data_IF_371219443381
#
_entry.id   IF_371219443381
#
_cell.length_a   1.000
_cell.length_b   1.000
_cell.length_c   1.000
_cell.angle_alpha   90.00
_cell.angle_beta   90.00
_cell.angle_gamma   90.00
#
_symmetry.space_group_name_H-M   'P 1'
#
loop_
_entity.id
_entity.type
_entity.pdbx_description
1 polymer ?
#
# COMPACT_ATOMS: atom_id res chain seq x y z
N UNK A 1 -30.40 7.39 -24.77
CA UNK A 1 -29.36 7.17 -24.12
C UNK A 1 -28.60 7.40 -23.34
N UNK A 2 -28.50 6.52 -22.15
CA UNK A 2 -27.70 6.90 -20.81
C UNK A 2 -26.08 6.97 -21.04
N UNK A 3 -25.65 7.58 -21.22
CA UNK A 3 -24.42 8.06 -21.16
C UNK A 3 -23.44 6.62 -20.23
N UNK A 4 -22.42 5.92 -20.39
CA UNK A 4 -21.85 4.97 -19.80
C UNK A 4 -21.29 5.42 -18.87
N UNK A 5 -21.99 4.41 -17.84
CA UNK A 5 -21.44 4.90 -16.81
C UNK A 5 -20.05 4.44 -16.49
N UNK A 6 -19.48 5.41 -16.57
CA UNK A 6 -18.12 5.91 -16.20
C UNK A 6 -17.56 5.85 -14.70
N UNK A 7 -17.21 4.48 -14.30
CA UNK A 7 -16.58 4.00 -13.38
C UNK A 7 -15.41 5.26 -12.84
N UNK A 8 -15.62 6.03 -11.32
CA UNK A 8 -15.57 7.22 -10.98
C UNK A 8 -14.04 6.79 -10.56
N UNK A 9 -12.95 7.95 -11.22
CA UNK A 9 -11.52 7.79 -10.77
C UNK A 9 -11.56 8.03 -9.40
N UNK A 10 -11.66 6.96 -8.76
CA UNK A 10 -11.35 7.33 -7.06
C UNK A 10 -10.34 6.43 -6.60
N UNK A 11 -9.64 6.87 -5.86
CA UNK A 11 -8.29 5.86 -5.56
C UNK A 11 -8.80 6.02 -3.92
N UNK A 12 -8.80 4.97 -3.32
CA UNK A 12 -8.14 4.53 -1.92
C UNK A 12 -6.77 4.36 -1.54
N UNK A 13 -5.78 4.98 -1.14
CA UNK A 13 -4.56 4.47 -0.20
C UNK A 13 -4.49 3.87 1.37
N UNK A 14 -4.16 2.99 1.25
CA UNK A 14 -4.03 2.85 3.04
C UNK A 14 -2.51 2.97 2.96
N UNK A 15 -2.60 3.51 3.62
CA UNK A 15 -0.33 3.97 4.30
C UNK A 15 -0.14 3.30 5.34
N UNK A 16 0.67 3.00 5.65
CA UNK A 16 1.73 2.21 6.42
C UNK A 16 1.99 3.53 7.41
N UNK A 17 2.46 4.61 6.96
CA UNK A 17 3.04 5.89 7.45
C UNK A 17 1.75 6.63 6.83
N UNK A 18 2.20 8.38 7.07
CA UNK A 18 1.67 9.52 6.61
C UNK A 18 2.90 9.92 5.57
N UNK A 19 2.83 10.33 4.10
CA UNK A 19 3.77 10.44 3.82
C UNK A 19 4.88 11.32 4.47
N UNK A 20 6.37 10.88 4.53
CA UNK A 20 7.18 12.02 5.27
C UNK A 20 8.49 11.99 3.86
N UNK A 21 8.28 12.96 3.02
CA UNK A 21 8.58 12.81 1.61
C UNK A 21 10.20 13.47 2.09
N UNK A 22 10.67 14.49 2.95
CA UNK A 22 11.98 14.68 3.51
C UNK A 22 12.45 13.97 4.82
N UNK A 23 11.85 13.18 5.08
CA UNK A 23 12.61 12.05 5.97
C UNK A 23 12.45 11.15 5.73
N UNK A 24 12.15 10.27 4.35
CA UNK A 24 12.01 8.95 4.18
C UNK A 24 11.99 9.29 2.92
N UNK A 25 12.80 7.67 1.98
CA UNK A 25 12.73 7.41 0.50
C UNK A 25 10.94 7.05 0.39
N UNK A 26 10.86 6.03 1.13
CA UNK A 26 9.23 5.52 1.38
C UNK A 26 8.09 6.91 1.28
N UNK A 27 8.07 7.89 1.67
CA UNK A 27 7.56 8.78 1.72
C UNK A 27 7.71 9.91 0.38
N UNK A 28 9.35 9.56 -0.08
CA UNK A 28 8.83 10.35 -1.44
C UNK A 28 8.70 9.68 -2.43
N UNK A 29 8.90 8.48 -2.49
CA UNK A 29 7.71 7.15 -3.08
C UNK A 29 6.42 7.56 -3.11
N UNK A 30 6.05 7.56 -2.04
CA UNK A 30 4.36 7.39 -2.23
C UNK A 30 3.83 8.16 -2.56
N UNK A 31 4.52 9.97 -2.77
CA UNK A 31 4.08 11.07 -3.09
C UNK A 31 4.44 11.00 -4.07
N UNK A 32 4.94 10.64 -5.11
CA UNK A 32 5.11 10.36 -6.31
C UNK A 32 4.26 9.69 -7.22
N UNK A 33 3.60 8.45 -7.04
CA UNK A 33 2.55 7.72 -6.77
C UNK A 33 1.46 8.61 -6.45
N UNK A 34 1.06 9.29 -5.38
CA UNK A 34 -0.46 10.10 -5.58
C UNK A 34 -0.18 11.09 -6.79
N UNK A 35 1.28 12.00 -6.51
CA UNK A 35 1.05 12.90 -7.62
C UNK A 35 0.74 12.77 -8.91
N UNK A 36 1.39 11.09 -9.48
CA UNK A 36 0.96 10.72 -10.90
C UNK A 36 -0.22 9.98 -11.23
N UNK A 37 -1.23 9.98 -9.74
CA UNK A 37 -2.85 9.75 -9.67
C UNK A 37 -3.76 11.19 -10.29
N UNK A 38 -2.86 11.93 -9.41
CA UNK A 38 -3.76 13.11 -9.45
C UNK A 38 -3.45 13.88 -10.94
N UNK A 39 -2.16 13.45 -11.41
CA UNK A 39 -2.21 13.86 -12.64
C UNK A 39 -3.52 13.30 -13.73
N UNK A 40 -3.31 11.69 -13.14
CA UNK A 40 -4.37 10.87 -14.50
C UNK A 40 -5.99 11.54 -14.12
N UNK A 41 -6.17 12.72 -13.13
CA UNK A 41 -7.53 12.54 -12.32
C UNK A 41 -8.21 11.73 -11.14
N UNK A 42 -7.58 11.18 -10.70
CA UNK A 42 -8.16 10.36 -10.03
C UNK A 42 -8.29 11.30 -8.39
N UNK A 43 -9.35 11.33 -8.10
CA UNK A 43 -10.06 11.48 -6.67
C UNK A 43 -9.29 10.32 -5.39
N UNK A 44 -8.12 11.37 -4.51
CA UNK A 44 -7.53 10.68 -3.52
C UNK A 44 -7.85 10.72 -2.12
N UNK A 45 -8.47 9.28 -1.76
CA UNK A 45 -8.61 9.49 -0.19
C UNK A 45 -6.85 8.48 0.54
N UNK A 46 -6.72 9.67 1.39
CA UNK A 46 -5.58 8.95 1.84
C UNK A 46 -5.84 8.24 3.21
N UNK A 47 -5.70 6.99 3.77
CA UNK A 47 -6.23 6.75 4.91
C UNK A 47 -5.05 5.61 5.85
N UNK A 48 -5.34 5.90 6.57
CA UNK A 48 -3.98 5.52 7.95
C UNK A 48 -4.80 5.01 9.20
N UNK A 49 -4.18 4.04 9.87
CA UNK A 49 -4.14 3.67 11.82
C UNK A 49 -3.55 4.41 12.78
N UNK A 50 -2.35 5.35 12.20
CA UNK A 50 -1.82 6.21 13.42
C UNK A 50 -2.08 7.59 13.10
N UNK A 51 -2.02 8.09 14.26
CA UNK A 51 -2.41 9.55 14.56
C UNK A 51 -1.13 10.89 13.03
N UNK A 52 -1.49 12.06 13.33
CA UNK A 52 -0.66 12.74 12.66
C UNK A 52 1.12 12.40 13.44
N UNK A 53 1.77 12.52 12.17
CA UNK A 53 3.34 12.60 12.40
C UNK A 53 4.05 14.07 12.31
N UNK A 54 5.16 14.72 13.06
CA UNK A 54 5.54 15.88 12.98
C UNK A 54 6.06 16.29 11.46
N UNK A 55 6.34 15.22 10.44
CA UNK A 55 6.85 15.90 9.34
C UNK A 55 6.11 15.28 7.96
N UNK A 56 4.98 15.06 7.98
CA UNK A 56 4.22 14.52 7.62
C UNK A 56 3.42 15.57 6.45
N UNK A 57 3.53 15.06 5.04
CA UNK A 57 3.51 16.06 4.04
C UNK A 57 1.64 16.74 4.14
N UNK A 58 1.44 17.33 3.61
CA UNK A 58 0.54 18.58 3.82
C UNK A 58 -0.30 17.83 2.47
N UNK A 59 -0.98 16.69 2.75
CA UNK A 59 -1.98 16.72 1.29
C UNK A 59 -3.28 17.36 1.11
N UNK A 60 -3.87 17.69 2.25
CA UNK A 60 -4.77 18.36 1.88
C UNK A 60 -4.42 19.68 0.75
N UNK A 61 -3.28 20.62 0.70
CA UNK A 61 -3.26 20.87 0.02
C UNK A 61 -2.76 20.77 -1.55
N UNK A 62 -3.04 19.83 -1.72
CA UNK A 62 -2.76 18.65 -2.57
C UNK A 62 -4.16 18.27 -3.08
N UNK A 63 -5.12 18.64 -2.29
CA UNK A 63 -6.82 18.13 -2.54
C UNK A 63 -7.00 16.63 -2.42
N UNK A 64 -6.13 16.32 -1.47
CA UNK A 64 -6.05 14.77 -0.97
C UNK A 64 -6.73 14.54 0.39
N UNK A 65 -7.74 13.69 0.23
CA UNK A 65 -9.02 13.81 1.61
C UNK A 65 -8.24 12.91 2.77
N UNK A 66 -7.54 13.21 3.82
CA UNK A 66 -7.37 12.61 4.71
C UNK A 66 -8.04 11.74 6.10
N UNK A 67 -8.04 10.53 6.11
CA UNK A 67 -8.90 9.74 6.88
C UNK A 67 -7.97 9.15 7.96
N UNK A 68 -8.34 8.63 8.86
CA UNK A 68 -8.01 8.12 10.19
C UNK A 68 -8.70 6.83 10.42
N UNK A 69 -8.68 5.70 10.27
CA UNK A 69 -9.30 4.22 9.72
C UNK A 69 -8.36 3.24 11.72
N UNK A 70 -9.60 2.55 11.74
CA UNK A 70 -9.31 1.40 12.62
C UNK A 70 -8.43 0.20 11.85
N UNK A 71 -8.13 0.00 13.08
CA UNK A 71 -7.77 -1.81 12.79
C UNK A 71 -8.85 -2.71 13.36
N UNK A 72 -9.42 -3.62 12.61
CA UNK A 72 -10.21 -4.52 13.15
C UNK A 72 -11.69 -3.66 13.88
N UNK A 73 -12.19 -2.86 13.22
CA UNK A 73 -13.46 -1.76 13.67
C UNK A 73 -14.51 -1.81 12.29
N UNK A 74 -15.62 -1.80 12.71
CA UNK A 74 -16.63 -1.70 12.26
C UNK A 74 -16.49 -0.41 11.06
N UNK A 75 -16.27 0.63 12.16
CA UNK A 75 -16.05 1.80 10.82
C UNK A 75 -15.20 1.88 9.84
N UNK A 76 -14.38 0.93 9.41
CA UNK A 76 -14.01 1.08 8.39
C UNK A 76 -14.47 0.38 7.40
N UNK A 77 -15.87 -0.56 7.44
CA UNK A 77 -16.65 -0.96 6.71
C UNK A 77 -17.73 -0.14 6.24
N UNK A 78 -17.82 0.48 7.75
CA UNK A 78 -18.95 2.01 6.69
C UNK A 78 -18.39 2.85 6.15
N UNK A 79 -17.43 3.29 6.50
CA UNK A 79 -16.42 4.09 5.56
C UNK A 79 -16.11 3.50 4.10
N UNK A 80 -15.89 2.30 4.05
CA UNK A 80 -15.63 1.89 2.61
C UNK A 80 -17.17 2.02 1.70
N UNK A 81 -18.73 1.34 2.63
CA UNK A 81 -20.23 1.22 2.00
C UNK A 81 -20.56 2.62 1.62
N UNK A 82 -20.13 3.63 2.31
CA UNK A 82 -20.86 4.93 1.82
C UNK A 82 -19.30 5.76 0.90
N UNK A 83 -18.71 4.97 0.09
CA UNK A 83 -18.23 5.27 -1.04
C UNK A 83 -17.80 4.67 -1.60
N UNK A 84 -17.42 5.38 -3.28
CA UNK A 84 -16.95 4.20 -3.71
C UNK A 84 -15.61 4.17 -4.50
N UNK A 85 -14.82 3.41 -4.42
CA UNK A 85 -13.57 3.45 -4.71
C UNK A 85 -13.71 2.31 -5.95
N UNK A 86 -12.81 3.01 -7.28
CA UNK A 86 -12.00 2.29 -7.93
C UNK A 86 -11.09 1.21 -7.77
N UNK A 87 -10.28 2.14 -7.50
CA UNK A 87 -8.79 1.52 -6.86
C UNK A 87 -8.61 1.76 -5.73
N UNK A 88 -7.34 0.68 -5.22
CA UNK A 88 -7.11 0.54 -3.24
C UNK A 88 -5.70 0.52 -4.01
N UNK A 89 -4.98 1.17 -3.52
CA UNK A 89 -3.52 1.24 -3.08
C UNK A 89 -3.13 0.54 -1.36
N UNK A 90 -2.21 -0.34 -1.55
CA UNK A 90 -1.85 -0.54 -0.47
C UNK A 90 -0.09 0.00 -0.33
N UNK A 91 -0.07 1.03 0.42
CA UNK A 91 1.93 1.19 0.70
C UNK A 91 2.45 -0.42 1.65
N UNK A 92 2.73 -1.06 0.91
CA UNK A 92 3.54 -2.11 2.11
C UNK A 92 2.52 -3.39 2.21
N UNK A 93 3.12 -5.07 2.10
CA UNK A 93 2.61 -5.97 2.17
C UNK A 93 1.59 -5.90 3.52
N UNK A 94 2.14 -4.91 4.34
CA UNK A 94 1.41 -5.09 6.27
C UNK A 94 -0.28 -4.68 5.99
N UNK A 95 -0.29 -3.74 5.40
CA UNK A 95 -1.58 -3.59 5.01
C UNK A 95 -2.33 -3.72 4.32
N UNK A 96 -2.15 -3.99 3.54
CA UNK A 96 -2.63 -5.20 2.08
C UNK A 96 -3.19 -6.35 3.63
N UNK A 97 -2.35 -6.73 3.74
CA UNK A 97 -2.88 -8.13 4.80
C UNK A 97 -3.96 -7.74 5.95
N UNK A 98 -3.94 -6.44 6.34
CA UNK A 98 -4.49 -5.94 7.73
C UNK A 98 -5.79 -5.36 7.14
N UNK A 99 -5.73 -5.12 5.84
CA UNK A 99 -7.22 -4.76 5.35
C UNK A 99 -7.98 -4.96 4.18
N UNK A 100 -7.32 -5.89 3.46
CA UNK A 100 -7.64 -6.38 1.79
C UNK A 100 -8.77 -6.90 2.10
N UNK A 101 -9.00 -7.74 2.79
CA UNK A 101 -10.10 -9.15 2.91
C UNK A 101 -11.46 -8.28 3.34
N UNK A 102 -11.71 -7.27 4.46
CA UNK A 102 -12.80 -6.00 4.23
C UNK A 102 -13.16 -5.16 3.05
N UNK A 103 -11.85 -4.68 1.99
CA UNK A 103 -12.67 -4.14 1.30
C UNK A 103 -12.86 -5.20 0.31
N UNK A 104 -12.33 -6.49 -0.26
CA UNK A 104 -13.21 -7.49 -0.80
C UNK A 104 -14.54 -7.28 -1.04
N UNK A 105 -14.63 -7.37 0.73
CA UNK A 105 -16.24 -8.00 1.31
C UNK A 105 -17.32 -6.39 0.94
N UNK A 106 -16.32 -5.37 1.12
CA UNK A 106 -17.08 -4.47 0.83
C UNK A 106 -16.75 -3.69 -0.39
N UNK A 107 -16.22 -3.41 -1.16
CA UNK A 107 -15.97 -3.55 -2.78
C UNK A 107 -15.37 -4.38 -3.59
N UNK A 108 -15.78 -5.78 -3.81
CA UNK A 108 -15.97 -6.73 -4.88
C UNK A 108 -15.04 -5.93 -5.78
N UNK A 109 -15.50 -5.16 -6.60
CA UNK A 109 -15.39 -4.77 -8.09
C UNK A 109 -14.05 -3.96 -7.84
N UNK A 110 -13.13 -3.25 -7.14
CA UNK A 110 -12.39 -2.32 -6.85
C UNK A 110 -10.98 -3.38 -7.30
N UNK A 111 -10.47 -2.65 -8.03
CA UNK A 111 -8.81 -3.33 -7.96
C UNK A 111 -7.69 -2.61 -7.04
N UNK A 112 -7.14 -4.08 -6.39
CA UNK A 112 -6.63 -4.00 -5.42
C UNK A 112 -4.90 -3.72 -6.14
N UNK A 113 -4.25 -2.41 -5.96
CA UNK A 113 -2.91 -2.73 -6.40
C UNK A 113 -1.78 -2.64 -4.50
N UNK A 114 -0.90 -3.04 -4.77
CA UNK A 114 0.38 -3.25 -3.65
C UNK A 114 1.67 -2.87 -3.93
N UNK A 115 2.01 -1.32 -3.70
CA UNK A 115 3.40 -0.95 -3.52
C UNK A 115 3.88 -1.50 -2.27
N UNK A 116 5.06 -2.51 -2.79
CA UNK A 116 5.87 -3.04 -2.36
C UNK A 116 6.56 -2.26 -1.56
N UNK A 117 6.88 -1.23 -1.59
CA UNK A 117 7.83 0.06 -1.40
C UNK A 117 9.73 -0.74 -1.28
N UNK A 118 9.68 -2.18 -1.05
CA UNK A 118 10.79 -3.01 -0.83
C UNK A 118 10.13 -4.22 -0.75
N UNK A 119 10.79 -5.54 -1.12
CA UNK A 119 10.48 -6.96 -0.16
C UNK A 119 11.04 -6.72 0.88
N UNK A 120 10.24 -6.94 2.32
CA UNK A 120 10.45 -6.52 3.39
C UNK A 120 11.12 -7.63 4.19
N UNK A 121 10.52 -9.05 3.44
CA UNK A 121 11.16 -10.12 3.94
C UNK A 121 12.43 -10.73 3.27
N UNK A 122 13.13 -9.93 2.24
CA UNK A 122 14.30 -9.99 1.57
C UNK A 122 15.40 -9.29 2.89
N UNK A 123 14.71 -7.93 2.99
CA UNK A 123 15.48 -7.07 3.07
C UNK A 123 16.23 -7.48 4.68
N UNK A 124 15.58 -8.06 5.37
CA UNK A 124 15.04 -8.71 6.54
C UNK A 124 15.96 -9.69 6.56
N UNK A 125 15.72 -10.60 5.53
CA UNK A 125 16.87 -12.15 5.37
C UNK A 125 17.84 -11.72 5.55
N UNK A 126 18.74 -10.19 4.37
CA UNK A 126 19.86 -10.10 4.70
C UNK A 126 20.44 -9.40 5.72
N UNK A 127 19.87 -8.61 5.93
CA UNK A 127 20.31 -7.94 7.32
C UNK A 127 20.50 -9.06 8.35
N UNK A 128 19.64 -10.00 8.72
CA UNK A 128 19.86 -10.97 9.20
C UNK A 128 21.41 -11.83 8.85
N UNK A 129 21.69 -12.17 8.10
CA UNK A 129 22.66 -12.86 7.27
C UNK A 129 23.81 -11.94 8.00
N UNK A 130 23.81 -11.11 7.39
CA UNK A 130 24.93 -9.27 7.94
C UNK A 130 25.43 -9.40 9.17
N UNK A 131 24.47 -9.59 10.48
CA UNK A 131 24.27 -9.67 11.70
C UNK A 131 24.68 -10.69 12.17
N UNK A 132 24.65 -11.97 11.30
CA UNK A 132 25.45 -13.04 11.23
C UNK A 132 26.98 -13.18 11.18
N UNK A 133 27.47 -12.48 10.50
CA UNK A 133 28.59 -12.71 9.30
C UNK A 133 28.88 -13.55 8.22
N UNK A 134 27.71 -14.29 8.00
CA UNK A 134 27.32 -15.03 6.69
C UNK A 134 26.73 -14.83 5.67
N UNK A 135 27.12 -15.19 4.59
CA UNK A 135 26.61 -15.05 3.53
C UNK A 135 25.40 -15.21 2.98
N UNK A 136 24.72 -14.35 2.74
CA UNK A 136 23.36 -14.72 2.48
C UNK A 136 22.94 -15.85 1.06
N UNK A 137 22.07 -16.73 1.58
CA UNK A 137 21.74 -17.26 0.12
C UNK A 137 19.72 -16.75 -0.01
N UNK A 138 19.10 -17.52 -1.09
CA UNK A 138 17.72 -17.69 -1.15
C UNK A 138 17.12 -18.45 -0.69
N UNK A 139 17.60 -19.13 0.27
CA UNK A 139 17.24 -20.07 1.11
C UNK A 139 16.70 -19.60 2.90
N UNK A 140 17.62 -18.31 2.91
CA UNK A 140 17.30 -17.79 3.91
C UNK A 140 16.27 -16.72 3.82
N UNK A 141 15.94 -16.02 2.39
CA UNK A 141 14.90 -15.52 2.41
C UNK A 141 13.11 -16.70 2.57
N UNK A 142 13.23 -17.68 2.24
CA UNK A 142 12.20 -18.53 2.14
C UNK A 142 12.23 -18.81 3.82
N UNK A 143 13.17 -19.03 4.51
CA UNK A 143 12.91 -19.34 6.01
C UNK A 143 12.76 -18.59 6.72
N UNK A 144 12.97 -16.89 6.22
CA UNK A 144 12.22 -15.60 6.94
C UNK A 144 10.84 -15.99 7.13
N UNK A 145 9.99 -15.76 8.62
CA UNK A 145 8.83 -15.22 8.68
C UNK A 145 7.41 -14.72 8.20
N UNK A 146 7.74 -13.62 7.77
CA UNK A 146 7.13 -12.99 6.78
C UNK A 146 7.23 -13.00 5.13
N UNK A 147 8.19 -14.15 4.79
CA UNK A 147 8.20 -14.71 3.21
C UNK A 147 6.82 -15.28 2.61
N UNK A 148 6.38 -16.09 3.70
CA UNK A 148 5.03 -16.56 3.19
C UNK A 148 3.53 -15.42 3.41
N UNK A 149 3.66 -14.59 4.01
CA UNK A 149 2.63 -13.37 4.51
C UNK A 149 3.48 -12.67 3.46
N UNK A 150 4.31 -11.46 2.51
CA UNK A 150 4.71 -11.15 2.24
C UNK A 150 4.00 -11.40 0.26
N UNK A 151 4.54 -12.69 -0.17
CA UNK A 151 4.51 -13.40 -1.27
C UNK A 151 2.89 -13.80 -1.54
N UNK A 152 1.73 -13.88 0.25
CA UNK A 152 0.59 -14.19 0.00
C UNK A 152 -0.06 -12.78 -0.54
N UNK A 153 0.51 -11.39 0.09
CA UNK A 153 0.00 -10.39 -0.05
C UNK A 153 0.31 -9.88 -1.72
N UNK A 154 0.96 -10.45 -2.48
CA UNK A 154 1.41 -10.01 -4.05
C UNK A 154 0.53 -10.77 -4.61
N UNK A 155 -0.03 -12.07 -4.17
CA UNK A 155 -0.60 -12.45 -4.55
C UNK A 155 -2.73 -12.36 -4.57
N UNK A 156 -2.73 -11.73 -3.16
CA UNK A 156 -3.99 -11.12 -3.42
C UNK A 156 -4.19 -9.73 -3.78
N UNK A 157 -3.20 -9.32 -4.50
CA UNK A 157 -3.26 -8.05 -5.07
C UNK A 157 -3.73 -8.13 -6.19
N UNK A 158 -4.20 -7.11 -7.41
CA UNK A 158 -4.54 -7.25 -8.74
C UNK A 158 -3.06 -7.18 -9.51
N UNK A 159 -2.37 -6.63 -8.99
CA UNK A 159 -1.69 -5.53 -10.04
C UNK A 159 -0.01 -5.18 -8.42
N UNK A 160 1.27 -5.98 -8.87
CA UNK A 160 2.16 -5.12 -7.64
C UNK A 160 3.07 -4.22 -8.10
N UNK A 161 3.80 -2.99 -7.30
CA UNK A 161 4.65 -2.35 -8.28
C UNK A 161 5.87 -2.44 -6.83
N UNK A 162 6.66 -3.07 -8.05
CA UNK A 162 8.01 -3.16 -7.13
C UNK A 162 9.27 -2.28 -7.37
N UNK A 163 10.35 -1.97 -6.99
CA UNK A 163 10.79 -0.86 -6.67
C UNK A 163 12.33 -1.39 -7.83
N UNK A 164 12.90 -2.49 -7.68
CA UNK A 164 13.90 -2.64 -8.45
C UNK A 164 13.57 -3.67 -9.37
N UNK A 165 14.28 -4.26 -10.46
CA UNK A 165 14.54 -4.88 -11.44
C UNK A 165 15.00 -6.30 -10.82
N UNK A 166 15.96 -6.84 -9.91
CA UNK A 166 16.65 -7.40 -8.96
C UNK A 166 15.74 -7.93 -8.05
N UNK A 167 14.20 -7.48 -7.74
CA UNK A 167 13.17 -7.68 -6.86
C UNK A 167 12.67 -8.81 -7.72
N UNK A 168 12.00 -8.00 -8.58
CA UNK A 168 11.39 -8.58 -9.90
C UNK A 168 11.87 -10.14 -10.38
N UNK A 169 13.21 -10.08 -10.69
CA UNK A 169 13.67 -11.29 -10.86
C UNK A 169 13.42 -12.67 -9.84
N UNK A 170 13.66 -11.80 -8.72
CA UNK A 170 13.80 -13.07 -7.52
C UNK A 170 12.11 -13.85 -7.26
N UNK A 171 10.79 -13.03 -7.61
CA UNK A 171 9.66 -13.42 -7.98
C UNK A 171 8.95 -14.49 -9.20
#
# INVERSE_FOLDING_TARGET
>A
MSEPDTIPKSLLVIGYTWPEPNATAAGQRIMWLLQGFLQKGYQITFARTAGPGAYEADLESLGIEKVRIRLNDTSFDRFLSARRFSLILFDRFLTEEQFSWRIRDCLPNARLLLDTADLHSLRYSREEAVRKGSVWRPSDWVRDPRFYREIASLFRADLNLIISKPEKELL
#
